data_IF_044491070433
#
_entry.id   IF_044491070433
#
_cell.length_a   1.000
_cell.length_b   1.000
_cell.length_c   1.000
_cell.angle_alpha   90.00
_cell.angle_beta   90.00
_cell.angle_gamma   90.00
#
_symmetry.space_group_name_H-M   'P 1'
#
loop_
_entity.id
_entity.type
_entity.pdbx_description
1 polymer ?
#
# COMPACT_ATOMS: atom_id res chain seq x y z
N UNK A 1 -22.24 1.29 21.30
CA UNK A 1 -21.85 0.93 19.94
C UNK A 1 -20.94 2.33 19.69
N UNK A 2 -19.68 2.51 20.17
CA UNK A 2 -18.80 3.39 19.43
C UNK A 2 -18.96 3.48 17.68
N UNK A 3 -19.15 4.49 17.62
CA UNK A 3 -18.66 4.91 15.70
C UNK A 3 -17.74 4.60 15.48
N UNK A 4 -17.34 3.92 14.29
CA UNK A 4 -16.56 3.57 13.42
C UNK A 4 -15.53 4.54 13.62
N UNK A 5 -15.67 5.67 13.49
CA UNK A 5 -14.82 6.88 13.75
C UNK A 5 -14.14 7.13 14.62
N UNK A 6 -14.78 6.77 15.88
CA UNK A 6 -13.89 7.14 17.44
C UNK A 6 -13.23 5.78 17.47
N UNK A 7 -13.55 4.85 16.80
CA UNK A 7 -12.67 3.45 17.08
C UNK A 7 -11.47 3.56 16.51
N UNK A 8 -11.42 4.44 15.36
CA UNK A 8 -10.16 4.60 14.20
C UNK A 8 -9.29 6.05 15.14
N UNK A 9 -10.17 7.06 15.65
CA UNK A 9 -9.10 8.12 15.95
C UNK A 9 -8.63 7.78 17.67
N UNK A 10 -9.46 6.78 18.35
CA UNK A 10 -8.98 6.25 19.66
C UNK A 10 -8.01 5.27 19.36
N UNK A 11 -7.84 4.15 18.47
CA UNK A 11 -6.73 3.57 17.97
C UNK A 11 -5.33 4.56 17.38
N UNK A 12 -5.61 5.33 16.63
CA UNK A 12 -4.68 6.08 16.50
C UNK A 12 -3.94 7.34 17.28
N UNK A 13 -4.94 7.55 18.33
CA UNK A 13 -4.26 8.19 19.41
C UNK A 13 -3.38 7.24 20.71
N UNK A 14 -4.13 5.92 20.54
CA UNK A 14 -3.27 4.51 21.23
C UNK A 14 -1.81 4.25 20.39
N UNK A 15 -2.04 4.14 19.46
CA UNK A 15 -0.53 3.97 18.43
C UNK A 15 0.33 5.41 19.06
N UNK A 16 -0.36 6.53 18.89
CA UNK A 16 0.44 8.00 19.02
C UNK A 16 1.07 7.55 20.34
N UNK A 17 0.48 7.58 21.29
CA UNK A 17 0.85 8.05 22.78
C UNK A 17 2.00 6.64 22.89
N UNK A 18 1.83 5.47 22.56
CA UNK A 18 3.00 3.70 22.69
C UNK A 18 3.99 4.39 22.16
N UNK A 19 3.81 5.15 20.86
CA UNK A 19 5.00 5.59 20.45
C UNK A 19 5.93 6.82 21.03
N UNK A 20 4.91 7.66 21.86
CA UNK A 20 5.35 8.44 22.87
C UNK A 20 6.40 7.85 24.18
N UNK A 21 5.75 6.74 24.26
CA UNK A 21 6.23 6.42 25.60
C UNK A 21 7.43 5.75 25.46
N UNK A 22 7.88 4.74 24.44
CA UNK A 22 8.95 4.16 24.22
C UNK A 22 10.15 5.65 23.72
N UNK A 23 9.77 6.56 23.53
CA UNK A 23 10.10 7.29 22.47
C UNK A 23 11.53 8.09 23.50
N UNK A 24 11.80 8.39 24.31
CA UNK A 24 12.49 9.08 25.62
C UNK A 24 13.87 8.33 25.37
N UNK A 25 14.26 7.44 24.75
CA UNK A 25 15.92 7.38 24.32
C UNK A 25 15.85 6.29 23.29
N UNK A 26 15.22 6.31 22.42
CA UNK A 26 15.34 5.87 20.91
C UNK A 26 15.10 6.61 20.06
N UNK A 27 16.23 6.84 18.92
CA UNK A 27 16.07 7.57 17.64
C UNK A 27 15.16 7.06 16.83
N UNK A 28 14.31 8.20 16.05
CA UNK A 28 12.78 7.98 15.16
C UNK A 28 13.14 8.69 14.17
N UNK A 29 12.33 8.65 13.23
CA UNK A 29 11.95 9.22 12.05
C UNK A 29 10.46 8.97 11.48
N UNK A 30 9.89 10.55 11.31
CA UNK A 30 8.40 10.59 10.60
C UNK A 30 8.79 11.03 9.44
N UNK A 31 8.41 10.27 8.26
CA UNK A 31 8.70 10.61 6.97
C UNK A 31 6.86 10.63 6.38
N UNK A 32 7.37 11.52 4.88
CA UNK A 32 5.43 12.15 3.90
C UNK A 32 6.40 11.45 3.02
N UNK A 33 5.51 10.63 1.76
CA UNK A 33 6.20 9.94 0.87
C UNK A 33 5.03 10.24 -0.47
N UNK A 34 5.23 10.51 -1.43
CA UNK A 34 4.22 10.74 -2.38
C UNK A 34 4.44 9.83 -3.58
N UNK A 35 3.53 9.21 -4.23
CA UNK A 35 3.77 8.34 -5.54
C UNK A 35 2.61 7.76 -6.47
N UNK A 36 2.94 6.78 -6.94
CA UNK A 36 1.95 5.93 -8.00
C UNK A 36 1.64 4.29 -7.34
N UNK A 37 0.50 4.05 -7.16
CA UNK A 37 0.06 2.63 -6.90
C UNK A 37 -0.66 2.25 -8.13
N UNK A 38 -0.27 1.48 -8.55
CA UNK A 38 -0.90 0.20 -9.83
C UNK A 38 -1.63 -0.94 -9.26
N UNK A 39 -2.69 -0.69 -9.15
CA UNK A 39 -3.64 -2.32 -9.16
C UNK A 39 -3.87 -3.32 -10.01
N UNK A 40 -3.40 -4.54 -9.61
CA UNK A 40 -3.70 -5.84 -10.44
C UNK A 40 -4.42 -6.67 -10.20
N UNK A 41 -5.54 -6.47 -10.76
CA UNK A 41 -7.40 -7.10 -10.40
C UNK A 41 -7.73 -7.79 -12.02
N UNK A 42 -8.89 -8.40 -11.44
CA UNK A 42 -9.60 -8.90 -12.59
C UNK A 42 -10.64 -8.21 -13.47
N UNK A 43 -10.32 -6.84 -13.83
CA UNK A 43 -10.15 -6.02 -15.11
C UNK A 43 -9.78 -5.65 -16.56
N UNK A 44 -8.57 -6.93 -16.17
CA UNK A 44 -7.71 -6.72 -17.26
C UNK A 44 -6.89 -8.39 -17.62
N UNK A 45 -7.27 -8.66 -18.59
CA UNK A 45 -6.54 -9.63 -19.35
C UNK A 45 -5.22 -9.33 -19.67
N UNK A 46 -4.33 -10.26 -18.67
CA UNK A 46 -3.00 -10.15 -18.01
C UNK A 46 -2.71 -9.00 -17.78
N UNK A 47 -2.00 -9.02 -16.90
CA UNK A 47 -1.47 -8.10 -15.89
C UNK A 47 -1.59 -6.24 -16.15
N UNK A 48 -2.29 -5.59 -16.97
CA UNK A 48 -2.25 -4.21 -17.04
C UNK A 48 -3.57 -3.56 -16.58
N UNK A 49 -3.80 -3.21 -15.51
CA UNK A 49 -4.05 -2.35 -14.82
C UNK A 49 -3.66 -0.67 -15.41
N UNK A 50 -3.78 -0.21 -16.59
CA UNK A 50 -2.89 0.91 -16.61
C UNK A 50 -3.59 2.38 -15.68
N UNK A 51 -3.62 1.73 -14.66
CA UNK A 51 -4.66 2.87 -13.52
C UNK A 51 -3.44 3.55 -13.01
N UNK A 52 -2.44 4.28 -12.68
CA UNK A 52 -2.05 5.27 -11.76
C UNK A 52 -2.84 5.62 -11.14
N UNK A 53 -2.81 5.71 -9.68
CA UNK A 53 -3.32 6.39 -8.71
C UNK A 53 -2.33 6.49 -7.78
N UNK A 54 -2.38 8.08 -7.66
CA UNK A 54 -1.95 8.69 -6.35
C UNK A 54 -2.05 8.29 -5.42
N UNK A 55 -0.78 7.75 -4.45
CA UNK A 55 -0.28 6.98 -3.14
C UNK A 55 0.28 8.42 -2.48
N UNK A 56 -0.32 8.39 -1.29
CA UNK A 56 0.14 9.05 -0.20
C UNK A 56 0.70 8.60 1.28
N UNK A 57 1.77 8.72 1.55
CA UNK A 57 1.89 7.53 2.98
C UNK A 57 2.64 8.68 3.89
N UNK A 58 2.48 8.08 5.27
CA UNK A 58 2.91 8.81 6.61
C UNK A 58 3.38 7.59 7.35
N UNK A 59 4.78 8.05 7.80
CA UNK A 59 5.55 6.91 8.03
C UNK A 59 6.56 7.29 9.63
N UNK A 60 6.22 6.28 10.44
CA UNK A 60 6.84 6.58 11.41
C UNK A 60 7.92 5.47 12.17
N UNK A 61 9.46 5.48 12.10
CA UNK A 61 10.03 4.58 12.18
C UNK A 61 10.59 4.73 13.40
N UNK A 62 11.23 3.71 13.83
CA UNK A 62 11.81 3.24 15.18
C UNK A 62 13.02 2.50 15.26
N UNK A 63 14.46 3.44 15.23
CA UNK A 63 15.34 3.06 15.10
C UNK A 63 16.11 1.67 16.42
N UNK A 64 16.81 0.82 16.40
CA UNK A 64 17.43 -0.18 17.47
C UNK A 64 18.19 0.43 17.67
N UNK A 65 19.30 1.21 16.95
CA UNK A 65 20.74 1.08 18.03
C UNK A 65 20.68 1.88 19.14
N UNK A 66 21.61 1.39 20.07
CA UNK A 66 20.88 2.03 21.39
C UNK A 66 22.91 1.92 21.90
N UNK A 67 22.85 2.78 22.59
CA UNK A 67 24.21 3.05 23.38
C UNK A 67 24.84 1.80 23.63
N UNK A 68 25.84 1.29 22.51
CA UNK A 68 26.31 0.10 22.61
C UNK A 68 27.61 0.45 22.48
N UNK A 69 28.19 -0.52 23.88
CA UNK A 69 29.66 -0.99 24.04
C UNK A 69 30.52 -1.26 22.56
N UNK A 70 31.31 -0.57 23.08
CA UNK A 70 32.58 -0.32 21.60
C UNK A 70 33.31 -1.43 20.99
N UNK A 71 32.64 -2.72 21.01
CA UNK A 71 33.02 -3.90 20.42
C UNK A 71 32.11 -5.10 20.03
N UNK A 72 30.79 -4.67 19.84
CA UNK A 72 29.79 -5.48 18.89
C UNK A 72 29.28 -4.96 17.49
N UNK A 73 29.52 -5.24 16.56
CA UNK A 73 28.66 -5.23 15.17
C UNK A 73 27.47 -5.35 15.62
N UNK A 74 26.14 -4.73 16.43
CA UNK A 74 25.10 -4.94 16.48
C UNK A 74 24.47 -5.27 15.38
N UNK A 75 23.48 -6.56 14.93
CA UNK A 75 22.88 -6.77 13.93
C UNK A 75 21.75 -5.75 14.03
N UNK A 76 21.65 -5.29 14.91
CA UNK A 76 19.88 -4.56 15.23
C UNK A 76 20.67 -2.78 14.79
N UNK A 77 21.75 -2.47 14.50
CA UNK A 77 21.92 -1.55 13.88
C UNK A 77 21.73 -1.28 12.50
N UNK A 78 21.04 -2.11 11.70
CA UNK A 78 20.67 -2.35 10.38
C UNK A 78 18.90 -2.56 10.94
N UNK A 79 18.29 -2.72 11.66
CA UNK A 79 17.07 -2.80 11.72
C UNK A 79 16.41 -1.73 12.23
N UNK A 80 14.96 -1.12 11.28
CA UNK A 80 14.19 -0.07 11.93
C UNK A 80 12.38 -1.12 11.43
N UNK A 81 12.05 -0.77 12.74
CA UNK A 81 10.28 -1.04 12.67
C UNK A 81 9.65 0.60 11.99
N UNK A 82 8.94 0.06 11.29
CA UNK A 82 8.19 1.42 10.37
C UNK A 82 6.44 1.03 10.26
N UNK A 83 6.05 1.94 11.00
CA UNK A 83 4.33 2.00 10.70
C UNK A 83 4.39 3.10 9.77
N UNK A 84 3.09 2.70 8.95
CA UNK A 84 3.04 3.17 7.48
C UNK A 84 0.88 3.48 7.87
N UNK A 85 1.18 4.96 7.61
CA UNK A 85 -0.59 5.14 7.13
C UNK A 85 -0.52 5.12 5.81
N UNK A 86 -1.03 4.82 4.66
CA UNK A 86 -1.17 4.90 3.19
C UNK A 86 -2.15 4.80 2.49
N UNK A 87 -2.90 5.91 1.76
CA UNK A 87 -4.17 6.45 1.35
C UNK A 87 -3.62 6.37 -0.32
N UNK A 88 -4.53 5.20 -1.08
CA UNK A 88 -4.73 5.44 -2.56
C UNK A 88 -5.58 5.82 -3.02
N UNK A 89 -5.94 7.12 -3.88
CA UNK A 89 -6.85 8.02 -4.29
C UNK A 89 -7.37 6.78 -5.37
N UNK A 90 -9.06 7.46 -5.54
CA UNK A 90 -10.07 6.70 -6.70
C UNK A 90 -9.40 5.77 -8.20
N UNK A 91 -8.92 5.17 -7.64
CA UNK A 91 -8.32 4.01 -8.90
C UNK A 91 -9.34 3.87 -9.97
N UNK A 92 -9.45 3.76 -11.43
CA UNK A 92 -10.39 4.19 -12.44
C UNK A 92 -10.29 2.60 -12.63
N UNK A 93 -11.02 1.55 -12.84
CA UNK A 93 -10.82 0.34 -13.08
C UNK A 93 -11.72 0.18 -14.48
N UNK A 94 -11.22 -0.29 -15.78
CA UNK A 94 -11.44 -0.68 -17.13
C UNK A 94 -10.90 -1.88 -17.77
N UNK A 95 -12.29 -2.24 -18.24
CA UNK A 95 -11.33 -4.26 -18.24
C UNK A 95 -11.08 -3.51 -20.28
N UNK A 96 -9.61 -4.56 -20.49
CA UNK A 96 -8.93 -4.49 -21.12
C UNK A 96 -8.38 -5.76 -21.75
N UNK A 97 -7.80 -5.99 -22.67
CA UNK A 97 -7.69 -7.06 -23.08
C UNK A 97 -8.54 -7.44 -24.82
N UNK A 98 -8.39 -8.70 -25.22
CA UNK A 98 -8.37 -9.22 -27.13
C UNK A 98 -10.04 -9.18 -26.60
N UNK A 99 -10.81 -9.49 -25.67
CA UNK A 99 -12.45 -9.87 -25.32
C UNK A 99 -12.42 -8.33 -25.54
N UNK A 100 -12.43 -7.31 -25.05
CA UNK A 100 -13.02 -6.30 -25.25
C UNK A 100 -12.68 -5.55 -26.86
N UNK A 101 -12.02 -5.96 -27.66
CA UNK A 101 -11.60 -5.35 -28.76
C UNK A 101 -12.72 -6.18 -29.85
N UNK A 102 -13.44 -7.08 -29.71
CA UNK A 102 -14.94 -7.69 -30.57
C UNK A 102 -15.69 -6.86 -30.56
N UNK A 103 -16.54 -7.38 -31.70
CA UNK A 103 -18.24 -6.72 -32.04
C UNK A 103 -19.09 -7.61 -31.60
N UNK A 104 -19.26 -8.35 -30.23
CA UNK A 104 -19.95 -8.54 -30.41
C UNK A 104 -20.49 -8.65 -28.37
N UNK A 105 -21.65 -8.97 -28.02
CA UNK A 105 -22.32 -8.19 -27.23
C UNK A 105 -21.82 -8.50 -25.91
N UNK A 106 -20.79 -9.50 -25.59
CA UNK A 106 -19.85 -8.96 -24.10
C UNK A 106 -18.71 -8.27 -24.68
N UNK A 107 -17.93 -7.93 -25.54
CA UNK A 107 -17.37 -6.95 -25.50
C UNK A 107 -17.92 -5.49 -25.60
N UNK A 108 -19.09 -5.29 -25.80
CA UNK A 108 -20.19 -4.17 -25.44
C UNK A 108 -20.44 -4.19 -24.21
N UNK A 109 -20.85 -5.35 -23.32
CA UNK A 109 -20.81 -5.09 -21.93
C UNK A 109 -19.54 -5.10 -21.56
N UNK A 110 -18.23 -5.60 -21.41
CA UNK A 110 -17.21 -5.19 -21.31
C UNK A 110 -16.87 -3.82 -21.33
N UNK A 111 -16.87 -3.12 -22.63
CA UNK A 111 -16.23 -1.39 -22.71
C UNK A 111 -17.25 -0.70 -21.69
N UNK A 112 -18.46 -1.28 -21.03
CA UNK A 112 -19.49 -0.31 -20.92
C UNK A 112 -19.52 -0.40 -19.39
N UNK A 113 -18.47 -1.42 -19.03
CA UNK A 113 -18.38 -1.80 -17.41
C UNK A 113 -17.09 -0.72 -16.81
N UNK A 114 -17.11 -0.99 -16.06
CA UNK A 114 -16.59 0.19 -14.79
C UNK A 114 -16.24 0.33 -13.63
N UNK A 115 -15.34 0.07 -12.99
CA UNK A 115 -14.90 0.15 -11.61
C UNK A 115 -14.47 1.24 -11.14
N UNK A 116 -14.66 1.34 -10.02
CA UNK A 116 -13.62 2.49 -8.56
C UNK A 116 -13.43 1.91 -7.77
N UNK A 117 -11.55 2.23 -7.16
CA UNK A 117 -11.84 1.64 -5.82
C UNK A 117 -10.04 2.67 -5.53
N UNK A 118 -10.83 2.50 -4.22
CA UNK A 118 -9.71 3.69 -3.13
C UNK A 118 -9.62 2.07 -2.05
N UNK A 119 -8.51 2.74 -1.52
CA UNK A 119 -7.28 2.25 -0.40
C UNK A 119 -6.98 3.04 1.02
N UNK A 120 -7.19 2.91 1.88
CA UNK A 120 -6.57 3.07 3.52
C UNK A 120 -5.53 1.93 3.62
N UNK A 121 -4.50 1.79 4.22
CA UNK A 121 -3.54 0.69 4.63
C UNK A 121 -2.86 1.21 5.91
N UNK A 122 -3.46 0.51 6.54
CA UNK A 122 -2.26 1.01 7.89
C UNK A 122 -1.21 -0.19 8.24
N UNK A 123 -0.75 -0.42 8.90
CA UNK A 123 0.88 -1.55 8.51
C UNK A 123 2.13 -1.17 9.28
N UNK A 124 2.58 -2.59 9.81
CA UNK A 124 4.07 -2.47 10.19
C UNK A 124 4.99 -3.34 9.55
N UNK A 125 5.86 -2.48 9.03
CA UNK A 125 7.13 -3.22 8.02
C UNK A 125 8.29 -3.01 8.86
N UNK A 126 9.21 -4.43 8.76
CA UNK A 126 10.69 -4.20 9.09
C UNK A 126 11.10 -3.44 8.17
N UNK A 127 12.34 -3.23 8.44
CA UNK A 127 13.41 -2.06 7.32
C UNK A 127 14.67 -2.85 7.42
N UNK A 128 15.48 -3.94 6.67
CA UNK A 128 17.19 -4.42 6.48
C UNK A 128 17.59 -3.32 6.12
N UNK A 129 18.78 -2.39 6.54
CA UNK A 129 19.31 -1.87 6.03
C UNK A 129 20.93 -2.37 5.80
N UNK A 130 21.33 -1.89 4.73
CA UNK A 130 22.90 -2.42 4.25
C UNK A 130 23.58 -2.02 4.73
N UNK A 131 24.14 -0.71 5.02
CA UNK A 131 24.43 0.19 6.30
C UNK A 131 23.96 0.50 7.17
N UNK A 132 24.91 0.44 8.79
CA UNK A 132 24.62 1.02 10.09
C UNK A 132 23.70 1.92 9.87
N UNK A 133 22.74 2.05 10.50
CA UNK A 133 21.78 2.95 10.61
C UNK A 133 22.06 4.12 11.83
N UNK A 134 23.29 3.81 13.09
CA UNK A 134 23.44 4.28 13.48
C UNK A 134 24.46 5.13 12.81
N UNK A 135 25.33 4.69 12.01
CA UNK A 135 26.12 5.34 10.95
C UNK A 135 25.77 6.32 10.17
N UNK A 136 24.76 6.22 9.64
CA UNK A 136 24.18 6.65 8.47
C UNK A 136 23.41 7.91 9.30
N UNK A 137 22.43 7.53 10.33
CA UNK A 137 22.10 9.36 10.70
C UNK A 137 22.93 9.91 11.65
N UNK A 138 23.75 9.08 12.62
CA UNK A 138 24.97 10.26 13.10
C UNK A 138 26.31 11.00 12.39
N UNK A 139 26.13 10.33 11.87
CA UNK A 139 27.35 10.94 10.93
C UNK A 139 27.12 12.07 10.26
N UNK A 140 28.14 12.89 10.18
CA UNK A 140 27.81 14.29 9.61
C UNK A 140 27.70 14.08 8.28
N UNK A 141 26.75 14.33 7.16
CA UNK A 141 26.64 14.12 6.43
C UNK A 141 27.79 14.63 5.15
N UNK A 142 28.81 15.17 5.60
CA UNK A 142 29.91 15.77 4.74
C UNK A 142 31.04 14.06 4.39
N UNK A 143 31.17 13.77 5.64
CA UNK A 143 32.08 12.67 6.08
C UNK A 143 31.19 11.59 5.55
N UNK A 144 30.14 11.00 5.65
CA UNK A 144 29.71 9.62 5.91
C UNK A 144 29.17 9.28 4.70
N UNK A 145 28.48 8.03 4.21
CA UNK A 145 27.95 7.39 3.32
C UNK A 145 26.36 7.90 3.07
N UNK A 146 26.00 9.02 1.75
CA UNK A 146 25.13 9.60 2.26
C UNK A 146 23.69 8.64 1.41
N UNK A 147 24.06 7.34 0.99
CA UNK A 147 23.12 6.11 0.37
C UNK A 147 22.99 5.44 1.56
N UNK A 148 22.08 4.72 1.81
CA UNK A 148 21.94 3.64 2.16
C UNK A 148 20.46 2.81 2.05
N UNK A 149 20.45 1.75 1.12
CA UNK A 149 19.97 0.94 0.54
C UNK A 149 19.17 0.41 1.46
N UNK A 150 17.74 -0.17 1.68
CA UNK A 150 17.01 -1.27 2.44
C UNK A 150 16.11 -2.28 1.46
N UNK A 151 16.12 -3.53 2.25
CA UNK A 151 14.93 -3.85 2.09
C UNK A 151 14.03 -4.39 2.83
N UNK A 152 12.43 -4.04 2.75
CA UNK A 152 11.51 -4.18 3.07
C UNK A 152 10.44 -5.06 3.77
N UNK A 153 9.83 -5.55 4.73
CA UNK A 153 8.82 -6.54 4.80
C UNK A 153 7.52 -6.41 5.68
N UNK A 154 6.44 -6.43 5.59
CA UNK A 154 5.76 -6.28 6.45
C UNK A 154 4.31 -6.39 6.18
N UNK A 155 3.22 -5.99 6.98
CA UNK A 155 1.81 -6.79 6.89
C UNK A 155 0.94 -5.31 7.14
N UNK A 156 -0.35 -5.63 6.50
CA UNK A 156 -1.09 -4.06 6.38
C UNK A 156 -2.58 -4.50 6.88
N UNK A 157 -2.99 -4.02 7.20
CA UNK A 157 -4.82 -4.04 7.74
C UNK A 157 -5.05 -2.71 6.79
N UNK A 158 -6.00 -3.47 5.25
CA UNK A 158 -6.58 -2.38 3.96
C UNK A 158 -8.05 -2.25 4.28
N UNK A 159 -8.11 -1.25 4.86
CA UNK A 159 -9.70 -0.59 4.36
C UNK A 159 -10.31 -0.33 2.83
N UNK A 160 -10.63 -0.59 2.56
CA UNK A 160 -11.16 -0.51 0.84
C UNK A 160 -12.50 -0.13 0.73
N UNK A 161 -12.90 0.73 -0.51
CA UNK A 161 -14.07 0.82 -0.94
C UNK A 161 -14.21 0.84 -1.98
N UNK A 162 -14.74 -0.09 -3.57
CA UNK A 162 -14.80 -0.54 -4.25
C UNK A 162 -16.95 -0.06 -5.00
N UNK A 163 -16.64 0.72 -6.02
CA UNK A 163 -18.09 0.75 -6.69
C UNK A 163 -17.94 0.39 -8.22
N UNK A 164 -18.64 0.00 -8.94
CA UNK A 164 -19.18 -0.72 -10.09
C UNK A 164 -19.74 -0.27 -11.04
N UNK A 165 -19.97 0.30 -12.35
CA UNK A 165 -20.75 1.00 -12.95
C UNK A 165 -20.97 0.07 -13.86
N UNK A 166 -22.25 0.71 -15.14
CA UNK A 166 -22.08 0.20 -16.68
C UNK A 166 -22.76 1.25 -17.05
N UNK A 167 -22.30 1.90 -18.05
CA UNK A 167 -23.02 2.61 -19.23
C UNK A 167 -24.19 2.29 -19.89
N UNK A 168 -24.90 0.93 -19.78
CA UNK A 168 -25.92 0.28 -20.64
C UNK A 168 -27.05 -0.10 -19.84
N UNK A 169 -26.75 0.67 -18.33
CA UNK A 169 -28.35 0.64 -17.57
C UNK A 169 -27.82 0.34 -16.35
N UNK A 170 -28.66 0.88 -15.24
CA UNK A 170 -28.44 0.12 -13.88
C UNK A 170 -28.24 -1.38 -13.40
N UNK A 171 -26.97 -1.52 -13.29
CA UNK A 171 -26.92 -3.36 -12.93
C UNK A 171 -27.73 -3.90 -11.70
N UNK A 172 -27.89 -3.05 -10.81
CA UNK A 172 -28.66 -3.68 -9.53
C UNK A 172 -29.84 -3.54 -9.98
N UNK A 173 -30.60 -2.99 -10.92
CA UNK A 173 -32.07 -3.41 -11.72
C UNK A 173 -32.11 -4.54 -12.69
N UNK A 174 -31.00 -4.59 -13.29
CA UNK A 174 -30.98 -5.34 -14.52
C UNK A 174 -29.51 -5.82 -14.75
N UNK A 175 -29.63 -6.99 -14.29
CA UNK A 175 -28.05 -7.72 -14.43
C UNK A 175 -27.49 -8.11 -15.64
N UNK A 176 -28.82 -8.07 -16.64
CA UNK A 176 -28.33 -8.82 -17.55
C UNK A 176 -27.23 -7.55 -18.47
N UNK A 177 -27.45 -6.23 -18.20
CA UNK A 177 -26.31 -5.40 -18.45
C UNK A 177 -24.64 -5.71 -18.17
N UNK A 178 -24.92 -6.71 -17.52
CA UNK A 178 -23.51 -7.19 -17.53
C UNK A 178 -23.19 -8.62 -18.05
N UNK A 179 -21.93 -8.74 -17.85
CA UNK A 179 -21.26 -10.07 -18.69
C UNK A 179 -21.69 -11.28 -18.03
N UNK A 180 -22.13 -12.00 -18.50
CA UNK A 180 -22.91 -13.40 -17.78
C UNK A 180 -21.89 -14.01 -16.98
N UNK A 181 -20.96 -13.60 -16.92
CA UNK A 181 -19.70 -14.36 -15.52
C UNK A 181 -20.18 -13.56 -14.02
N UNK A 182 -20.53 -12.29 -14.82
CA UNK A 182 -20.63 -11.53 -13.54
C UNK A 182 -22.29 -10.89 -12.95
N UNK A 183 -23.36 -12.11 -13.82
CA UNK A 183 -24.60 -11.33 -13.72
C UNK A 183 -25.41 -12.28 -12.11
N UNK A 184 -24.56 -13.04 -11.57
CA UNK A 184 -24.82 -13.76 -9.96
C UNK A 184 -24.99 -12.67 -8.82
N UNK A 185 -25.53 -11.98 -8.32
CA UNK A 185 -25.40 -11.51 -7.27
C UNK A 185 -24.29 -11.69 -6.38
N UNK A 186 -23.87 -13.37 -6.32
CA UNK A 186 -22.76 -13.48 -5.68
C UNK A 186 -21.34 -13.43 -5.99
N UNK A 187 -21.07 -13.10 -7.34
CA UNK A 187 -20.46 -13.03 -8.36
C UNK A 187 -19.51 -11.59 -8.26
N UNK A 188 -20.62 -10.37 -7.45
CA UNK A 188 -20.25 -9.00 -7.27
C UNK A 188 -20.04 -8.52 -5.82
N UNK A 189 -19.24 -7.67 -5.05
CA UNK A 189 -18.88 -7.31 -4.09
C UNK A 189 -18.99 -6.23 -3.84
N UNK A 190 -19.92 -5.05 -3.96
CA UNK A 190 -19.80 -3.46 -4.38
C UNK A 190 -20.42 -3.07 -2.81
N UNK A 191 -18.98 -2.24 -2.24
CA UNK A 191 -18.80 -1.55 -1.45
C UNK A 191 -17.85 -0.66 -0.73
N UNK A 192 -17.92 -1.40 1.00
CA UNK A 192 -16.95 -1.31 1.98
C UNK A 192 -16.41 -2.44 2.13
N UNK A 193 -14.84 -2.82 2.13
CA UNK A 193 -14.19 -4.15 2.59
C UNK A 193 -13.02 -4.14 3.36
N UNK A 194 -12.73 -4.68 3.74
CA UNK A 194 -11.71 -5.02 4.43
C UNK A 194 -10.80 -6.03 4.29
N UNK A 195 -9.27 -6.40 4.25
CA UNK A 195 -8.57 -6.99 3.83
C UNK A 195 -7.26 -7.13 4.57
N UNK A 196 -6.59 -8.23 5.07
CA UNK A 196 -4.98 -7.90 5.34
C UNK A 196 -4.39 -8.51 3.93
N UNK A 197 -3.18 -7.68 4.42
CA UNK A 197 -2.28 -8.33 2.94
C UNK A 197 -0.98 -7.90 3.40
N UNK A 198 0.06 -8.42 2.61
CA UNK A 198 1.59 -8.71 2.90
C UNK A 198 1.98 -7.47 1.92
N UNK A 199 3.54 -7.25 2.46
CA UNK A 199 3.75 -5.96 2.24
C UNK A 199 5.85 -6.52 1.85
N UNK A 200 6.30 -6.50 0.76
CA UNK A 200 7.71 -6.64 0.34
C UNK A 200 7.78 -5.34 -0.16
N UNK A 201 9.52 -5.21 -0.35
CA UNK A 201 9.86 -4.06 -1.44
C UNK A 201 11.73 -3.68 -0.97
N UNK A 202 12.11 -2.87 -1.93
CA UNK A 202 12.90 -2.18 -1.38
C UNK A 202 13.12 -0.84 -1.73
N UNK A 203 14.06 -0.42 -1.27
CA UNK A 203 14.12 1.36 -1.15
C UNK A 203 15.52 2.03 -1.02
N UNK A 204 15.52 2.79 -0.67
CA UNK A 204 16.87 3.70 -0.33
C UNK A 204 16.91 5.02 0.38
N UNK A 205 17.92 5.27 1.11
CA UNK A 205 17.81 6.85 1.73
C UNK A 205 18.75 7.62 1.57
N UNK A 206 18.43 9.08 0.96
CA UNK A 206 19.83 9.47 0.42
C UNK A 206 19.57 10.66 1.24
N UNK A 207 20.77 10.74 2.37
CA UNK A 207 20.70 12.25 3.14
C UNK A 207 20.96 13.60 2.89
N UNK A 208 20.15 14.28 2.83
CA UNK A 208 20.37 16.19 2.55
C UNK A 208 21.24 16.56 3.60
N UNK A 209 20.62 16.75 4.79
CA UNK A 209 21.23 16.96 5.67
C UNK A 209 21.65 15.94 6.93
N UNK A 210 22.22 16.79 7.85
CA UNK A 210 21.46 16.00 9.31
C UNK A 210 20.74 15.46 9.93
N UNK A 211 19.23 16.32 9.66
CA UNK A 211 18.13 16.17 9.78
C UNK A 211 17.25 15.18 9.02
N UNK A 212 17.22 15.80 7.72
CA UNK A 212 16.63 15.14 6.51
C UNK A 212 17.01 14.36 5.98
N UNK A 213 16.52 13.41 5.12
CA UNK A 213 16.60 12.24 4.39
C UNK A 213 15.74 12.06 3.10
N UNK A 214 16.58 12.30 1.65
CA UNK A 214 15.47 11.57 0.86
C UNK A 214 15.04 10.59 0.86
N UNK A 215 13.77 10.02 0.88
CA UNK A 215 13.36 8.02 0.67
C UNK A 215 12.95 7.83 -0.66
N UNK A 216 13.42 6.95 -1.38
CA UNK A 216 12.85 6.39 -2.32
C UNK A 216 12.26 5.01 -2.51
N UNK A 217 11.24 4.75 -2.80
CA UNK A 217 10.79 3.30 -2.10
C UNK A 217 9.63 2.40 -3.45
N UNK A 218 10.25 0.93 -3.89
CA UNK A 218 9.32 0.35 -4.52
C UNK A 218 8.52 -1.02 -3.73
N UNK A 219 7.36 -1.04 -3.80
CA UNK A 219 6.38 -2.32 -2.94
C UNK A 219 5.70 -3.05 -3.66
N UNK A 220 5.55 -3.89 -3.03
CA UNK A 220 4.41 -4.98 -3.81
C UNK A 220 3.80 -5.61 -2.47
N UNK A 221 2.27 -4.91 -2.54
CA UNK A 221 1.40 -4.83 -1.85
C UNK A 221 0.37 -6.71 -2.29
N UNK A 222 0.09 -7.71 -1.69
CA UNK A 222 -0.21 -9.07 -1.79
C UNK A 222 -1.32 -9.10 -0.75
N UNK A 223 -2.64 -8.88 -1.52
CA UNK A 223 -4.13 -8.64 -0.04
C UNK A 223 -4.23 -10.32 -0.20
N UNK A 224 -4.89 -10.61 0.84
CA UNK A 224 -5.75 -11.81 1.09
C UNK A 224 -7.41 -11.67 1.23
N UNK A 225 -7.29 -11.55 -0.10
CA UNK A 225 -8.65 -11.42 -0.51
C UNK A 225 -9.03 -10.63 -1.83
N UNK A 226 -10.16 -11.30 -2.61
CA UNK A 226 -10.68 -11.31 -3.87
C UNK A 226 -11.77 -10.17 -4.45
N UNK A 227 -11.57 -9.63 -3.54
CA UNK A 227 -13.02 -8.58 -3.61
C UNK A 227 -12.81 -7.19 -3.67
N UNK A 228 -11.14 -6.59 -3.89
CA UNK A 228 -11.08 -5.26 -3.58
C UNK A 228 -11.61 -5.02 -5.00
N UNK A 229 -11.61 -4.68 -6.44
CA UNK A 229 -11.90 -4.63 -7.31
C UNK A 229 -13.39 -4.65 -7.47
N UNK A 230 -14.22 -5.03 -6.44
CA UNK A 230 -16.03 -5.96 -6.56
C UNK A 230 -16.24 -6.68 -7.63
N UNK A 231 -15.54 -7.54 -8.17
CA UNK A 231 -15.64 -8.67 -8.58
C UNK A 231 -14.76 -10.17 -8.33
N UNK A 232 -15.78 -10.74 -7.83
CA UNK A 232 -15.77 -11.92 -7.51
C UNK A 232 -16.33 -13.31 -8.61
N UNK A 233 -15.48 -13.99 -8.77
CA UNK A 233 -15.95 -15.15 -9.52
C UNK A 233 -15.47 -16.61 -9.14
N UNK A 234 -16.36 -17.25 -8.98
CA UNK A 234 -15.95 -18.99 -8.33
C UNK A 234 -15.55 -19.49 -9.75
N UNK A 235 -15.28 -18.91 -11.13
CA UNK A 235 -14.41 -20.00 -12.20
C UNK A 235 -13.57 -20.10 -12.09
N UNK A 236 -13.18 -21.15 -12.25
CA UNK A 236 -12.08 -21.35 -12.89
C UNK A 236 -10.90 -20.22 -13.50
N UNK A 237 -9.79 -19.84 -13.22
CA UNK A 237 -9.04 -18.87 -14.02
C UNK A 237 -9.56 -17.70 -13.30
N UNK A 238 -9.76 -17.40 -12.18
CA UNK A 238 -10.16 -16.24 -11.63
C UNK A 238 -10.33 -16.40 -9.76
N UNK A 239 -9.18 -17.00 -9.66
CA UNK A 239 -9.02 -17.35 -8.27
C UNK A 239 -7.38 -16.65 -7.28
N UNK A 240 -6.98 -16.02 -8.18
CA UNK A 240 -6.21 -15.33 -8.01
C UNK A 240 -6.50 -13.39 -6.93
N UNK A 241 -5.58 -13.89 -6.27
CA UNK A 241 -6.09 -12.66 -5.12
C UNK A 241 -4.87 -11.24 -5.59
N UNK A 242 -5.92 -10.22 -5.44
CA UNK A 242 -5.21 -9.44 -5.67
C UNK A 242 -4.30 -9.00 -5.62
N UNK A 243 -3.17 -8.04 -6.24
CA UNK A 243 -1.94 -7.07 -5.83
C UNK A 243 -1.90 -6.21 -6.19
N UNK A 244 -1.33 -5.12 -5.76
CA UNK A 244 -0.49 -4.01 -6.09
C UNK A 244 0.75 -3.45 -6.18
N UNK A 245 1.63 -3.04 -7.20
CA UNK A 245 2.44 -1.87 -6.75
C UNK A 245 2.72 -0.65 -6.41
N UNK A 246 3.54 -0.31 -5.72
CA UNK A 246 3.74 0.85 -5.04
C UNK A 246 5.16 1.46 -5.30
N UNK A 247 5.28 2.86 -6.21
CA UNK A 247 6.58 3.48 -6.60
C UNK A 247 6.34 4.98 -5.87
N UNK A 248 7.13 5.47 -4.76
CA UNK A 248 6.50 6.34 -3.69
C UNK A 248 8.39 6.68 -3.67
N UNK A 249 7.71 8.37 -3.42
CA UNK A 249 9.25 9.49 -3.35
C UNK A 249 8.97 10.20 -1.86
N UNK A 250 9.62 10.50 -1.15
CA UNK A 250 9.11 11.69 -0.01
C UNK A 250 10.43 12.08 0.63
N UNK A 251 10.52 12.54 1.71
CA UNK A 251 11.68 12.96 2.65
C UNK A 251 10.91 12.17 4.34
N UNK A 252 12.06 12.05 4.71
CA UNK A 252 12.29 11.48 6.33
C UNK A 252 12.92 12.59 7.55
N UNK A 253 12.40 13.19 7.92
CA UNK A 253 12.89 14.07 9.10
C UNK A 253 13.31 13.05 10.51
N UNK A 254 14.34 13.23 10.83
CA UNK A 254 14.85 12.08 11.79
C UNK A 254 15.10 12.95 13.22
N UNK A 255 14.32 12.05 14.07
CA UNK A 255 14.47 12.97 15.51
C UNK A 255 15.61 12.20 16.78
N UNK A 256 16.29 12.96 17.23
CA UNK A 256 17.48 12.69 18.29
C UNK A 256 17.28 12.86 19.64
#
# INVERSE_FOLDING_TARGET
>A
LLSKNKFIVTLSVIVFNISSSISQNTPQGLGVQIGNSILHSDYGEGHSSDVNALSVSLTHSLYFFGKSSWRKQNTLNHIALRSELNFVSNIKLSHKGEYVNGNGNLATQLRAMTGSFKITNIGFQGEIYLKSLEDFIYYDFRYGSRWNPYLLAGINYSIFKNSLNSTLGDWTQDSSVLPEKWRDPSDTSVGRGTSFSSTFGLGTRYKLNNEIDLNAQFKWQFFFSDNLDGLRSNSPGNEDNEWSTVFQIGFIYNLF
#
